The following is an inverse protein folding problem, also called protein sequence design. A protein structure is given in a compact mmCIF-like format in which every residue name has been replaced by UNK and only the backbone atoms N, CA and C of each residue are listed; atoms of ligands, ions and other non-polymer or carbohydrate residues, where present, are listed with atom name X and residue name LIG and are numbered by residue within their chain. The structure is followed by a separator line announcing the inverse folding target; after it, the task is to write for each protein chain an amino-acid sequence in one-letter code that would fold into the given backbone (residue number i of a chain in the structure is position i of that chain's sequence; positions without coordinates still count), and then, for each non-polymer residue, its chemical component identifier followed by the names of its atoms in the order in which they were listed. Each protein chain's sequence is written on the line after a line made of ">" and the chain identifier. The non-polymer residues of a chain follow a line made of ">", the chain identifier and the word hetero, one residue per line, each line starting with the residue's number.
data_IF_125093053012
#
_entry.id   IF_125093053012
#
_cell.length_a   1.000
_cell.length_b   1.000
_cell.length_c   1.000
_cell.angle_alpha   90.00
_cell.angle_beta   90.00
_cell.angle_gamma   90.00
#
_symmetry.space_group_name_H-M   'P 1'
#
loop_
_entity.id
_entity.type
_entity.pdbx_description
1 polymer ?
#
# COMPACT_ATOMS: atom_id res chain seq x y z
N UNK A 1 -10.22 -3.17 5.55
CA UNK A 1 -9.17 -4.92 5.74
C UNK A 1 -8.48 -5.18 6.43
N UNK A 2 -7.41 -4.18 6.66
CA UNK A 2 -5.73 -4.94 7.12
C UNK A 2 -6.13 -4.96 8.76
N UNK A 3 -6.87 -3.17 9.51
CA UNK A 3 -6.73 -3.64 10.46
C UNK A 3 -7.58 -4.52 11.21
N UNK A 4 -8.73 -5.03 10.68
CA UNK A 4 -9.72 -6.06 10.77
C UNK A 4 -8.64 -7.52 10.87
N UNK A 5 -7.36 -7.45 10.00
CA UNK A 5 -6.62 -8.87 9.71
C UNK A 5 -5.68 -8.77 11.10
N UNK A 6 -5.63 -7.79 11.99
CA UNK A 6 -4.53 -7.72 12.94
C UNK A 6 -3.18 -6.77 12.85
N UNK A 7 -3.51 -5.88 12.08
CA UNK A 7 -2.21 -5.98 11.18
C UNK A 7 -2.08 -4.04 12.27
N UNK A 8 -1.05 -3.54 12.15
CA UNK A 8 -0.84 -1.83 12.70
C UNK A 8 -1.77 -1.11 12.28
N UNK A 9 -2.23 -0.22 12.49
CA UNK A 9 -2.86 1.10 12.33
C UNK A 9 -2.05 1.49 11.20
N UNK A 10 -2.66 1.68 10.64
CA UNK A 10 -1.57 2.46 9.37
C UNK A 10 -2.21 4.22 9.39
N UNK A 11 -1.10 5.05 9.32
CA UNK A 11 -1.43 6.62 8.87
C UNK A 11 -1.97 6.18 7.46
N UNK A 12 -3.40 7.34 7.82
CA UNK A 12 -4.39 7.43 6.23
C UNK A 12 -4.31 8.98 5.96
N UNK A 13 -3.81 8.59 4.07
CA UNK A 13 -3.62 9.64 3.66
C UNK A 13 -2.26 10.22 4.51
N UNK A 14 -1.26 9.80 4.42
CA UNK A 14 0.38 10.45 5.33
C UNK A 14 1.07 11.00 4.08
N UNK A 15 1.39 11.96 4.56
CA UNK A 15 2.07 12.66 3.83
C UNK A 15 3.67 12.07 3.73
N UNK A 16 4.52 11.71 3.04
CA UNK A 16 5.67 11.13 2.95
C UNK A 16 7.19 11.87 1.99
N UNK A 17 8.14 12.00 3.14
CA UNK A 17 9.19 13.44 2.86
C UNK A 17 10.19 12.18 2.72
N UNK A 18 11.15 12.66 2.03
CA UNK A 18 12.89 11.87 2.11
C UNK A 18 12.91 12.78 3.63
N UNK A 19 14.74 12.50 3.52
CA UNK A 19 15.47 12.31 4.64
C UNK A 19 15.91 13.94 4.80
N UNK A 20 15.71 14.57 3.89
CA UNK A 20 15.84 15.98 3.85
C UNK A 20 14.29 16.91 4.04
N UNK A 21 13.51 16.27 4.01
CA UNK A 21 12.24 17.13 4.41
C UNK A 21 11.37 17.13 3.09
N UNK A 22 12.03 16.54 2.18
CA UNK A 22 11.09 17.23 0.51
C UNK A 22 9.79 16.37 0.58
N UNK A 23 9.11 16.75 -0.07
CA UNK A 23 7.72 15.77 -0.73
C UNK A 23 8.23 15.06 -1.40
N UNK A 24 7.50 13.72 -1.19
CA UNK A 24 7.97 11.96 -1.89
C UNK A 24 6.44 12.13 -2.70
N UNK A 25 5.36 11.78 -1.57
CA UNK A 25 4.66 11.63 -2.35
C UNK A 25 3.16 12.04 -0.69
N UNK A 26 2.13 11.42 -0.98
CA UNK A 26 0.80 11.05 0.34
C UNK A 26 0.13 9.67 -0.76
N UNK A 27 0.37 8.92 0.44
CA UNK A 27 -0.09 7.64 0.52
C UNK A 27 -1.37 7.32 0.88
N UNK A 28 -1.96 6.47 0.47
CA UNK A 28 -3.21 6.15 1.32
C UNK A 28 -3.65 5.42 2.45
N UNK A 29 -2.67 4.40 2.67
CA UNK A 29 -2.45 3.70 4.05
C UNK A 29 -1.05 3.63 4.31
N UNK A 30 -0.45 4.20 5.28
CA UNK A 30 1.32 4.22 5.21
C UNK A 30 1.77 3.20 6.81
N UNK A 31 2.83 2.76 6.91
CA UNK A 31 3.06 1.77 7.56
C UNK A 31 5.33 2.60 7.56
N UNK A 32 4.84 3.29 8.27
CA UNK A 32 6.39 4.59 8.41
C UNK A 32 7.84 3.85 8.93
N UNK A 33 7.23 2.66 9.78
CA UNK A 33 8.51 1.99 10.19
C UNK A 33 8.95 1.32 9.38
N UNK A 34 8.10 0.09 8.86
CA UNK A 34 8.37 -0.73 7.72
C UNK A 34 8.50 -0.22 6.66
N UNK A 35 8.25 1.56 6.04
CA UNK A 35 8.49 1.71 4.66
C UNK A 35 7.21 1.31 3.61
N UNK A 36 6.52 0.84 4.21
CA UNK A 36 5.53 0.08 3.60
C UNK A 36 4.09 0.97 3.18
N UNK A 37 3.84 1.03 1.79
CA UNK A 37 2.35 2.01 1.34
C UNK A 37 1.81 0.79 0.68
N UNK A 38 0.42 0.99 0.96
CA UNK A 38 -0.95 0.52 -0.02
C UNK A 38 -1.75 1.34 -0.60
N UNK A 39 -1.44 1.23 -1.69
CA UNK A 39 -2.28 2.34 -2.57
C UNK A 39 -3.97 1.94 -3.06
N UNK A 40 -5.07 2.73 -2.92
CA UNK A 40 -6.04 2.23 -3.73
C UNK A 40 -6.28 2.59 -5.43
N UNK A 41 -5.97 1.70 -6.08
CA UNK A 41 -6.14 2.07 -7.59
C UNK A 41 -7.61 2.35 -7.82
N UNK A 42 -7.98 3.70 -8.06
CA UNK A 42 -9.69 3.80 -8.63
C UNK A 42 -9.99 3.52 -9.70
N UNK A 43 -11.42 3.82 -10.30
CA UNK A 43 -11.79 3.47 -11.38
C UNK A 43 -11.12 2.95 -12.65
N UNK A 44 -11.36 1.91 -13.67
CA UNK A 44 -10.07 1.32 -14.72
C UNK A 44 -10.29 2.18 -15.44
N UNK A 45 -10.99 3.54 -15.58
CA UNK A 45 -10.71 4.50 -16.92
C UNK A 45 -9.75 5.62 -16.76
N UNK A 46 -9.03 5.16 -16.56
CA UNK A 46 -7.62 6.26 -15.85
C UNK A 46 -7.25 6.53 -17.27
N UNK A 47 -6.81 7.60 -17.77
CA UNK A 47 -6.37 7.94 -18.70
C UNK A 47 -4.57 7.35 -19.16
N UNK A 48 -4.42 7.49 -20.04
CA UNK A 48 -2.90 6.99 -20.15
C UNK A 48 -1.56 7.87 -18.92
N UNK A 49 -1.90 8.79 -19.42
CA UNK A 49 -1.17 10.14 -18.18
C UNK A 49 -1.56 10.15 -16.82
N UNK A 50 -2.63 9.78 -16.35
CA UNK A 50 -2.90 9.61 -15.27
C UNK A 50 -1.99 8.16 -14.63
N UNK A 51 -2.07 6.98 -15.10
CA UNK A 51 -1.29 5.58 -15.02
C UNK A 51 0.17 6.12 -15.40
N UNK A 52 0.75 6.86 -16.20
CA UNK A 52 2.69 7.10 -16.29
C UNK A 52 2.40 8.08 -14.71
N UNK A 53 1.73 9.00 -13.91
CA UNK A 53 1.99 9.41 -13.04
C UNK A 53 1.92 8.90 -11.71
N UNK A 54 1.08 7.67 -11.94
CA UNK A 54 0.96 7.07 -10.58
C UNK A 54 2.15 5.64 -10.70
N UNK A 55 2.65 5.32 -11.72
CA UNK A 55 3.92 4.91 -11.99
C UNK A 55 4.92 5.39 -11.44
N UNK A 56 5.15 6.86 -11.86
CA UNK A 56 5.90 7.93 -11.29
C UNK A 56 6.19 7.85 -9.95
N UNK A 57 5.03 8.04 -9.36
CA UNK A 57 4.93 8.36 -7.77
C UNK A 57 5.72 7.07 -7.12
N UNK A 58 5.20 5.92 -7.61
CA UNK A 58 5.56 4.81 -7.03
C UNK A 58 7.24 4.38 -7.51
N UNK A 59 7.53 4.59 -8.40
CA UNK A 59 9.27 4.68 -8.71
C UNK A 59 9.66 5.65 -7.74
N UNK A 60 9.50 6.97 -7.40
CA UNK A 60 9.83 8.00 -6.95
C UNK A 60 10.31 7.00 -5.55
N UNK A 61 9.03 6.91 -4.85
CA UNK A 61 8.45 6.06 -3.16
C UNK A 61 9.70 4.38 -2.93
N UNK A 62 9.72 4.00 -4.14
CA UNK A 62 10.68 2.90 -4.46
C UNK A 62 12.41 2.89 -4.32
N UNK A 63 12.73 4.25 -4.97
CA UNK A 63 13.92 4.68 -5.37
C UNK A 63 14.28 5.25 -3.34
N UNK A 64 13.31 5.67 -2.74
CA UNK A 64 13.59 6.00 -1.42
C UNK A 64 13.54 4.91 -0.48
N UNK A 65 13.03 3.62 -0.78
CA UNK A 65 13.37 2.49 0.00
C UNK A 65 11.74 1.94 0.53
N UNK A 66 10.65 2.38 -0.07
CA UNK A 66 9.87 1.89 0.00
C UNK A 66 9.15 1.12 -0.44
N UNK A 67 8.23 0.27 0.28
CA UNK A 67 7.86 -1.00 -0.84
C UNK A 67 6.33 -0.56 -1.08
N UNK A 68 5.77 -0.67 -2.32
CA UNK A 68 4.52 0.33 -2.47
C UNK A 68 3.60 -0.90 -3.17
N UNK A 69 2.58 -1.15 -2.45
CA UNK A 69 1.19 -2.34 -3.05
C UNK A 69 -0.10 -1.52 -3.49
N UNK A 70 0.05 -1.77 -4.59
CA UNK A 70 -1.41 -1.38 -5.43
C UNK A 70 -2.14 -2.16 -4.86
N UNK A 71 -3.70 -1.88 -4.88
CA UNK A 71 -4.80 -2.39 -4.04
C UNK A 71 -6.09 -2.02 -4.64
N UNK A 72 -6.63 -3.19 -5.86
CA UNK A 72 -7.72 -2.24 -6.35
C UNK A 72 -8.97 -3.43 -5.89
N UNK A 73 -10.43 -2.91 -6.87
CA UNK A 73 -11.40 -3.12 -6.08
C UNK A 73 -11.69 -4.62 -6.26
N UNK A 74 -10.82 -5.33 -7.03
CA UNK A 74 -11.36 -6.73 -6.66
C UNK A 74 -10.37 -7.91 -5.52
N UNK A 75 -9.08 -6.59 -5.33
CA UNK A 75 -8.36 -6.96 -3.96
C UNK A 75 -8.91 -6.70 -2.61
N UNK A 76 -10.25 -6.18 -2.83
CA UNK A 76 -10.76 -6.30 -1.49
C UNK A 76 -12.30 -6.86 -1.79
N UNK A 77 -12.70 -6.77 -2.48
CA UNK A 77 -13.97 -7.57 -2.86
C UNK A 77 -14.17 -8.97 -3.34
N UNK A 78 -13.41 -9.72 -3.98
CA UNK A 78 -13.15 -11.16 -4.19
C UNK A 78 -12.26 -11.79 -3.12
N UNK A 79 -12.75 -12.93 -2.59
CA UNK A 79 -12.15 -13.54 -1.26
C UNK A 79 -10.96 -13.90 -1.27
N UNK A 80 -10.70 -14.67 -2.81
CA UNK A 80 -8.82 -14.86 -2.88
C UNK A 80 -8.16 -14.13 -3.41
N UNK A 81 -8.30 -12.84 -4.14
CA UNK A 81 -7.50 -11.63 -4.14
C UNK A 81 -7.04 -10.55 -3.17
N UNK A 82 -8.24 -10.84 -1.96
CA UNK A 82 -8.71 -10.33 -0.78
C UNK A 82 -7.02 -11.08 0.04
N UNK A 83 -7.41 -12.56 -0.02
CA UNK A 83 -6.86 -12.75 1.00
C UNK A 83 -4.84 -12.81 0.65
N UNK A 84 -5.15 -13.08 -0.67
CA UNK A 84 -3.34 -12.72 -1.30
C UNK A 84 -2.73 -11.62 -0.78
N UNK A 85 -3.62 -10.53 -1.15
CA UNK A 85 -3.31 -9.40 -0.84
C UNK A 85 -3.41 -9.05 0.70
N UNK A 86 -3.81 -9.29 1.47
CA UNK A 86 -3.43 -9.49 3.14
C UNK A 86 -1.98 -10.14 3.31
N UNK A 87 -1.97 -11.24 2.81
CA UNK A 87 -0.64 -12.39 3.17
C UNK A 87 0.94 -11.51 2.51
N UNK A 88 0.38 -10.81 1.22
CA UNK A 88 1.81 -9.93 0.76
C UNK A 88 1.97 -8.52 1.26
N UNK A 89 0.61 -7.79 1.96
CA UNK A 89 1.28 -6.97 3.09
C UNK A 89 1.88 -6.84 3.94
N UNK A 90 1.13 -8.68 4.65
CA UNK A 90 1.91 -8.76 6.15
C UNK A 90 3.15 -9.50 5.69
N UNK A 91 3.83 -9.51 4.71
CA UNK A 91 4.96 -10.13 4.09
C UNK A 91 6.17 -9.16 4.68
N UNK A 92 5.45 -7.80 3.43
CA UNK A 92 5.90 -6.26 3.32
C UNK A 92 6.25 -5.96 5.30
N UNK A 93 5.15 -6.00 5.65
CA UNK A 93 5.00 -5.79 7.00
C UNK A 93 5.90 -6.78 8.41
N UNK A 94 6.51 -7.37 7.79
CA UNK A 94 7.49 -8.51 8.24
C UNK A 94 6.21 -9.09 9.68
N UNK A 95 5.40 -9.68 9.17
CA UNK A 95 3.90 -10.02 10.48
C UNK A 95 4.08 -11.32 9.89
N UNK A 96 4.02 -12.20 10.63
CA UNK A 96 3.60 -13.78 10.80
C UNK A 96 2.48 -13.75 10.34
N UNK A 97 1.28 -14.39 9.43
CA UNK A 97 0.64 -14.41 9.11
C UNK A 97 -0.16 -15.55 9.75
N UNK A 98 0.51 -16.50 10.68
CA UNK A 98 -0.20 -16.78 10.95
C UNK A 98 -0.99 -16.75 12.94
N UNK A 99 -0.61 -15.62 13.19
CA UNK A 99 -1.28 -14.51 13.78
C UNK A 99 -2.20 -13.73 13.89
N UNK A 100 -2.44 -13.49 12.07
CA UNK A 100 -3.61 -12.59 11.72
C UNK A 100 -5.05 -13.35 11.95
N UNK A 101 -5.94 -12.27 11.33
CA UNK A 101 -7.09 -12.66 11.44
C UNK A 101 -7.46 -12.73 9.80
N UNK A 102 -7.17 -13.48 8.88
CA UNK A 102 -7.15 -13.86 7.77
C UNK A 102 -8.11 -15.07 7.24
N UNK A 103 -9.54 -14.68 7.72
CA UNK A 103 -10.54 -15.64 7.31
C UNK A 103 -11.30 -15.05 5.80
#
# INVERSE_FOLDING_TARGET
>A
MFVRAGFPEPEVCGVITDEAGEFLAQGDLVWRRERVVAEYQGAPHADIGRRSADTQRRHLLEGHGWQVREVFAQDVYVRPRRMATVEAVARMLDLDPATLRIT
#
